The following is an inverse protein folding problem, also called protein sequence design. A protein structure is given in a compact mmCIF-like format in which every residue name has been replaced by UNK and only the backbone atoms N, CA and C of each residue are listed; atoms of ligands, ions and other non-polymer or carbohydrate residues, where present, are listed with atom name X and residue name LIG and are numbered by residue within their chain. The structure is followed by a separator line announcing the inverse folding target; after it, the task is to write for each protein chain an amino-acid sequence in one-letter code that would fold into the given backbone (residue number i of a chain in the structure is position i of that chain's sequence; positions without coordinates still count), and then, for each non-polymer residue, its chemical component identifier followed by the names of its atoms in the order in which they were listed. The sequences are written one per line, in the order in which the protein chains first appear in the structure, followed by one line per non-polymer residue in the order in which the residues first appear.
data_IF_238692318019
#
_entry.id   IF_238692318019
#
_cell.length_a   1.000
_cell.length_b   1.000
_cell.length_c   1.000
_cell.angle_alpha   90.00
_cell.angle_beta   90.00
_cell.angle_gamma   90.00
#
_symmetry.space_group_name_H-M   'P 1'
#
loop_
_entity.id
_entity.type
_entity.pdbx_description
1 polymer ?
#
# COMPACT_ATOMS: atom_id res chain seq x y z
N UNK A 1 1.36 -12.51 16.68
CA UNK A 1 1.41 -12.03 15.40
C UNK A 1 1.66 -13.36 14.42
N UNK A 2 0.45 -13.69 13.82
CA UNK A 2 0.91 -14.64 12.60
C UNK A 2 1.67 -14.16 11.66
N UNK A 3 2.78 -14.69 11.04
CA UNK A 3 4.00 -14.19 9.89
C UNK A 3 2.96 -13.56 9.06
N UNK A 4 1.98 -14.27 8.37
CA UNK A 4 1.19 -13.14 7.50
C UNK A 4 0.57 -11.86 7.68
N UNK A 5 0.41 -12.28 9.28
CA UNK A 5 -0.29 -10.43 9.54
C UNK A 5 1.20 -9.54 9.71
N UNK A 6 2.35 -9.89 9.97
CA UNK A 6 3.66 -9.42 10.52
C UNK A 6 3.74 -8.99 8.67
N UNK A 7 4.18 -9.73 8.09
CA UNK A 7 4.60 -9.60 6.95
C UNK A 7 3.76 -8.55 5.82
N UNK A 8 2.40 -8.48 5.86
CA UNK A 8 1.23 -7.74 5.49
C UNK A 8 1.40 -6.64 5.71
N UNK A 9 1.49 -6.09 7.12
CA UNK A 9 2.55 -4.60 7.73
C UNK A 9 2.98 -4.07 7.39
N UNK A 10 4.41 -5.49 7.19
CA UNK A 10 5.69 -4.26 6.97
C UNK A 10 5.43 -4.55 5.55
N UNK A 11 4.35 -4.89 4.40
CA UNK A 11 4.75 -4.15 3.38
C UNK A 11 3.86 -2.67 3.32
N UNK A 12 2.94 -2.80 3.88
CA UNK A 12 1.98 -1.45 3.96
C UNK A 12 2.65 -0.79 4.85
N UNK A 13 3.48 -0.55 5.73
CA UNK A 13 4.10 0.28 6.55
C UNK A 13 5.54 1.03 6.08
N UNK A 14 6.30 0.02 5.27
CA UNK A 14 7.87 -0.16 5.28
C UNK A 14 7.87 -0.03 3.60
N UNK A 15 7.65 -1.20 3.38
CA UNK A 15 8.36 -1.80 1.78
C UNK A 15 7.59 -0.73 0.71
N UNK A 16 6.26 -0.07 0.71
CA UNK A 16 5.67 0.61 -0.20
C UNK A 16 5.70 2.13 -0.03
N UNK A 17 5.74 2.62 1.25
CA UNK A 17 6.19 4.14 1.49
C UNK A 17 7.16 4.44 1.57
N UNK A 18 8.33 3.64 1.68
CA UNK A 18 9.85 4.58 2.07
C UNK A 18 10.38 4.36 0.39
N UNK A 19 10.04 3.41 -0.62
CA UNK A 19 10.09 3.76 -1.84
C UNK A 19 9.61 4.77 -2.70
N UNK A 20 8.40 4.82 -2.31
CA UNK A 20 7.52 5.94 -2.72
C UNK A 20 7.69 7.53 -2.48
N UNK A 21 8.60 7.16 -0.90
CA UNK A 21 9.00 8.37 -0.67
C UNK A 21 10.42 8.32 -0.98
N UNK A 22 10.86 7.97 -1.60
CA UNK A 22 12.63 8.37 -2.06
C UNK A 22 11.89 8.32 -3.74
N UNK A 23 11.23 8.12 -4.23
CA UNK A 23 10.31 8.71 -5.90
C UNK A 23 10.36 9.66 -5.47
N UNK A 24 9.97 10.56 -4.56
CA UNK A 24 9.45 11.97 -4.74
C UNK A 24 10.79 12.72 -4.89
N UNK A 25 12.11 12.39 -4.03
CA UNK A 25 13.55 13.29 -4.00
C UNK A 25 14.65 12.50 -5.77
N UNK A 26 13.81 11.58 -6.47
CA UNK A 26 13.89 11.23 -7.82
C UNK A 26 13.40 12.12 -8.89
N UNK A 27 14.67 12.62 -9.40
CA UNK A 27 14.45 13.12 -10.71
C UNK A 27 13.90 12.12 -11.78
N UNK A 28 12.63 11.92 -12.10
CA UNK A 28 11.92 11.30 -13.24
C UNK A 28 12.01 12.00 -14.54
N UNK A 29 12.61 12.80 -15.21
CA UNK A 29 12.26 13.83 -16.13
C UNK A 29 13.26 14.64 -16.11
N UNK A 30 13.93 14.36 -17.77
CA UNK A 30 14.73 15.56 -17.54
C UNK A 30 14.37 17.11 -17.35
N UNK A 31 12.60 17.33 -17.81
CA UNK A 31 12.30 18.61 -17.82
C UNK A 31 11.18 18.70 -16.62
N UNK A 32 10.78 19.62 -15.77
CA UNK A 32 10.00 19.34 -14.43
C UNK A 32 8.36 19.44 -15.43
N UNK A 33 7.81 18.02 -16.04
CA UNK A 33 6.21 17.91 -15.95
C UNK A 33 5.71 18.46 -15.21
N UNK A 34 4.81 19.46 -15.12
CA UNK A 34 3.87 19.52 -13.77
C UNK A 34 3.25 18.39 -13.65
N UNK A 35 2.81 17.85 -14.21
CA UNK A 35 2.17 16.49 -14.37
C UNK A 35 2.12 15.96 -13.43
N UNK A 36 3.37 15.42 -13.44
CA UNK A 36 4.32 14.22 -13.03
C UNK A 36 4.13 14.54 -11.16
N UNK A 37 4.56 16.37 -11.38
CA UNK A 37 5.33 17.06 -9.90
C UNK A 37 3.85 16.94 -9.17
N UNK A 38 2.33 17.43 -9.86
CA UNK A 38 1.35 17.40 -8.66
C UNK A 38 0.74 15.55 -8.68
N UNK A 39 1.55 14.80 -9.65
CA UNK A 39 0.98 12.83 -9.33
C UNK A 39 1.83 12.64 -8.34
N UNK A 40 3.36 12.99 -7.63
CA UNK A 40 4.28 13.06 -6.79
C UNK A 40 3.71 13.10 -5.54
N UNK A 41 3.12 14.89 -5.23
CA UNK A 41 2.57 15.23 -4.56
C UNK A 41 1.45 14.52 -3.78
N UNK A 42 0.45 14.11 -4.99
CA UNK A 42 -0.85 13.15 -4.48
C UNK A 42 -0.41 11.58 -4.05
N UNK A 43 0.52 10.76 -4.70
CA UNK A 43 1.13 10.00 -4.26
C UNK A 43 1.37 10.16 -2.81
N UNK A 44 2.25 10.92 -2.31
CA UNK A 44 2.46 11.42 -1.10
C UNK A 44 1.50 11.56 -0.22
N UNK A 45 0.17 12.20 -0.67
CA UNK A 45 -0.99 12.15 0.47
C UNK A 45 -1.44 11.14 0.64
N UNK A 46 -1.25 10.30 -0.64
CA UNK A 46 -2.02 8.78 -0.12
C UNK A 46 -1.08 8.42 0.44
N UNK A 47 -0.07 8.11 0.26
CA UNK A 47 0.86 7.01 0.95
C UNK A 47 0.93 7.42 2.85
N UNK A 48 0.90 8.57 2.94
CA UNK A 48 0.63 8.71 4.28
C UNK A 48 -0.69 8.73 4.79
N UNK A 49 -1.57 9.03 4.37
CA UNK A 49 -2.90 8.47 4.72
C UNK A 49 -2.97 7.34 4.78
N UNK A 50 -2.56 6.17 4.05
CA UNK A 50 -2.52 4.94 4.03
C UNK A 50 -1.56 4.27 4.99
N UNK A 51 -0.48 4.96 5.67
CA UNK A 51 0.31 4.28 6.50
C UNK A 51 0.11 5.28 7.69
N UNK A 52 -0.51 6.24 8.01
CA UNK A 52 -1.69 6.95 8.84
C UNK A 52 -2.34 5.92 9.90
N UNK A 53 -3.51 5.28 8.43
CA UNK A 53 -4.95 4.26 8.92
C UNK A 53 -4.28 2.67 9.11
N UNK A 54 -3.20 2.39 8.16
CA UNK A 54 -2.59 1.15 8.71
C UNK A 54 -2.15 1.14 9.76
N UNK A 55 -1.04 1.92 10.16
CA UNK A 55 -0.49 2.15 11.55
C UNK A 55 -1.49 1.87 12.82
N UNK A 56 -2.64 2.45 12.36
CA UNK A 56 -3.48 2.79 13.60
C UNK A 56 -4.42 1.91 13.82
N UNK A 57 -5.22 1.21 12.58
CA UNK A 57 -5.84 -0.06 12.37
C UNK A 57 -5.56 -1.06 13.09
N UNK A 58 -3.57 -1.44 12.57
CA UNK A 58 -3.12 -2.88 13.22
C UNK A 58 -2.99 -2.65 14.23
N UNK A 59 -2.49 -1.32 14.96
CA UNK A 59 -2.16 -1.29 16.54
C UNK A 59 -2.96 -1.61 17.46
N UNK A 60 -4.08 -0.95 17.04
CA UNK A 60 -5.92 -1.26 17.94
C UNK A 60 -6.64 -2.62 17.28
N UNK A 61 -6.23 -3.24 16.42
CA UNK A 61 -6.80 -4.87 16.08
C UNK A 61 -8.25 -4.76 16.42
N UNK A 62 -8.77 -4.14 15.37
CA UNK A 62 -10.34 -4.28 15.34
C UNK A 62 -10.96 -3.95 14.48
N UNK A 63 -10.63 -3.94 13.12
CA UNK A 63 -10.68 -2.98 11.87
C UNK A 63 -11.84 -3.97 11.26
N UNK A 64 -13.56 -2.71 11.07
CA UNK A 64 -14.11 -3.39 10.26
C UNK A 64 -13.90 -3.87 9.06
N UNK A 65 -14.31 -4.92 8.49
CA UNK A 65 -14.62 -5.40 6.52
C UNK A 65 -14.63 -4.12 5.93
N UNK A 66 -15.50 -3.22 6.31
CA UNK A 66 -15.63 -2.02 5.99
C UNK A 66 -14.51 -1.10 5.40
N UNK A 67 -13.75 -1.03 6.24
CA UNK A 67 -12.98 -0.35 6.73
C UNK A 67 -11.49 -0.53 5.42
N UNK A 68 -11.62 -1.74 5.80
CA UNK A 68 -10.45 -2.56 4.96
C UNK A 68 -10.85 -2.72 3.38
N UNK A 69 -11.95 -2.80 3.33
CA UNK A 69 -12.03 -2.01 1.56
C UNK A 69 -11.97 -1.27 1.44
N UNK A 70 -12.03 -0.07 2.08
CA UNK A 70 -11.28 1.25 1.99
C UNK A 70 -10.30 1.48 1.50
N UNK A 71 -9.41 0.65 2.80
CA UNK A 71 -7.69 0.35 2.10
C UNK A 71 -7.10 0.14 0.96
N UNK A 72 -8.43 -1.20 0.66
CA UNK A 72 -7.96 -1.64 -0.73
C UNK A 72 -7.84 -1.10 -1.41
N UNK A 73 -9.23 0.30 -1.49
CA UNK A 73 -8.93 0.85 -2.83
C UNK A 73 -8.16 2.39 -2.86
N UNK A 74 -7.64 2.15 -1.63
CA UNK A 74 -6.77 3.43 -1.95
C UNK A 74 -5.27 3.11 -2.51
N UNK A 75 -4.50 1.21 -2.05
CA UNK A 75 -4.19 0.88 -2.74
C UNK A 75 -3.64 0.65 -4.10
N UNK A 76 -5.36 0.34 -4.63
CA UNK A 76 -5.76 0.52 -6.03
C UNK A 76 -5.48 1.75 -6.85
N UNK A 77 -5.82 2.74 -6.17
CA UNK A 77 -5.42 4.41 -6.94
C UNK A 77 -4.07 4.29 -6.61
N UNK A 78 -3.35 3.59 -5.61
CA UNK A 78 -2.01 4.66 -5.46
C UNK A 78 -1.39 3.26 -6.61
N UNK A 79 -1.71 2.29 -6.85
CA UNK A 79 -1.42 1.15 -7.74
C UNK A 79 -1.25 1.96 -9.52
N UNK A 80 -2.60 2.71 -9.56
CA UNK A 80 -3.13 3.51 -10.70
C UNK A 80 -1.94 4.31 -11.07
N UNK A 81 -1.07 4.99 -10.33
CA UNK A 81 -0.40 6.47 -10.58
C UNK A 81 0.92 5.90 -10.26
N UNK A 82 1.23 5.12 -9.16
CA UNK A 82 2.34 4.19 -9.91
C UNK A 82 2.97 3.35 -11.16
N UNK A 83 1.79 3.00 -11.64
CA UNK A 83 1.70 1.83 -12.85
C UNK A 83 1.99 3.14 -14.35
N UNK A 84 0.96 3.87 -14.15
CA UNK A 84 1.03 5.49 -14.98
C UNK A 84 2.06 5.72 -14.90
N UNK A 85 3.07 6.30 -13.75
CA UNK A 85 4.34 6.89 -13.54
C UNK A 85 5.26 5.75 -14.50
N UNK A 86 5.13 4.64 -13.80
CA UNK A 86 6.19 3.42 -14.58
C UNK A 86 6.23 2.61 -16.05
N UNK A 87 4.70 2.91 -16.67
CA UNK A 87 4.23 3.71 -18.50
C UNK A 87 5.32 4.17 -18.74
N UNK A 88 4.66 5.48 -17.91
CA UNK A 88 5.71 6.95 -18.95
C UNK A 88 7.40 6.76 -18.54
N UNK A 89 7.84 6.27 -17.56
CA UNK A 89 9.22 6.70 -17.35
C UNK A 89 9.89 5.70 -17.19
N UNK A 90 9.58 4.13 -16.98
CA UNK A 90 10.35 2.77 -17.41
C UNK A 90 11.44 3.13 -16.16
N UNK A 91 11.71 3.89 -15.07
CA UNK A 91 12.81 3.72 -14.32
C UNK A 91 12.64 2.10 -13.00
N UNK A 92 13.95 1.75 -12.64
CA UNK A 92 14.17 0.20 -12.13
C UNK A 92 13.62 0.75 -10.77
N UNK A 93 13.15 1.71 -9.81
CA UNK A 93 12.52 2.10 -8.83
C UNK A 93 11.25 2.06 -8.75
N UNK A 94 10.76 2.54 -10.02
CA UNK A 94 9.32 2.67 -10.64
C UNK A 94 9.15 0.69 -10.87
N UNK A 95 9.58 0.19 -11.56
CA UNK A 95 9.80 -0.88 -11.44
C UNK A 95 9.20 -1.88 -10.20
N UNK A 96 10.35 -1.45 -9.32
CA UNK A 96 10.30 -2.00 -8.26
C UNK A 96 9.26 -1.78 -7.30
N UNK A 97 8.78 -0.69 -7.44
CA UNK A 97 7.36 -0.18 -5.92
C UNK A 97 6.42 -0.43 -6.89
N UNK A 98 6.44 -0.70 -7.81
CA UNK A 98 4.88 -1.57 -8.68
C UNK A 98 4.86 -2.89 -8.23
N UNK A 99 6.07 -3.38 -8.33
CA UNK A 99 6.44 -5.07 -8.02
C UNK A 99 5.81 -5.22 -6.52
N UNK A 100 6.06 -4.58 -5.38
CA UNK A 100 5.58 -4.20 -4.12
C UNK A 100 3.96 -4.04 -3.75
N UNK A 101 3.82 -3.34 -5.08
CA UNK A 101 2.50 -2.73 -4.75
C UNK A 101 1.29 -3.60 -5.10
N UNK A 102 1.86 -4.48 -6.41
CA UNK A 102 1.19 -5.81 -7.03
C UNK A 102 1.02 -6.82 -5.93
N UNK A 103 2.56 -7.01 -4.94
CA UNK A 103 2.55 -7.74 -4.10
C UNK A 103 1.33 -7.67 -2.95
N UNK A 104 1.20 -6.20 -2.91
CA UNK A 104 0.51 -6.02 -1.56
C UNK A 104 -0.60 -6.73 -1.79
N UNK A 105 -1.17 -5.81 -2.87
CA UNK A 105 -2.57 -6.05 -3.55
C UNK A 105 -3.19 -7.24 -3.64
N UNK A 106 -1.96 -8.17 -4.02
CA UNK A 106 -2.01 -9.89 -4.43
C UNK A 106 -2.55 -10.53 -2.48
N UNK A 107 -1.44 -9.99 -1.71
CA UNK A 107 -1.47 -9.92 -0.33
C UNK A 107 -3.08 -9.52 0.52
N UNK A 108 -3.56 -8.58 0.16
CA UNK A 108 -4.81 -7.71 -0.01
C UNK A 108 -6.16 -8.67 -0.21
N UNK A 109 -6.18 -9.21 -1.18
CA UNK A 109 -7.25 -10.37 -1.48
C UNK A 109 -7.04 -11.39 -0.86
N UNK A 110 -5.97 -11.97 -0.93
CA UNK A 110 -5.82 -13.60 -0.45
C UNK A 110 -5.28 -13.68 1.21
N UNK A 111 -5.14 -12.45 1.45
CA UNK A 111 -4.79 -13.26 3.19
C UNK A 111 -6.46 -12.78 3.83
N UNK A 112 -6.91 -12.38 4.14
CA UNK A 112 -8.40 -12.54 4.05
C UNK A 112 -9.30 -13.71 3.58
N UNK A 113 -8.96 -14.26 2.73
CA UNK A 113 -9.13 -15.96 3.06
C UNK A 113 -8.68 -16.97 3.97
N UNK A 114 -8.04 -16.43 4.35
CA UNK A 114 -6.91 -16.85 5.92
C UNK A 114 -8.10 -16.77 6.89
N UNK A 115 -8.09 -17.94 7.67
CA UNK A 115 -8.90 -18.07 9.10
C UNK A 115 -8.29 -17.16 10.02
N UNK A 116 -6.69 -17.66 9.92
CA UNK A 116 -5.55 -16.58 11.09
C UNK A 116 -5.53 -15.58 11.00
N UNK A 117 -5.57 -14.93 9.45
CA UNK A 117 -5.34 -13.47 9.33
C UNK A 117 -6.97 -12.89 9.65
N UNK A 118 -7.91 -13.32 9.01
CA UNK A 118 -9.30 -13.04 9.62
C UNK A 118 -9.27 -12.62 11.18
N UNK A 119 -8.75 -13.66 11.54
CA UNK A 119 -9.47 -13.69 13.15
C UNK A 119 -8.43 -12.58 14.08
N UNK A 120 -7.02 -12.55 13.80
CA UNK A 120 -6.36 -11.33 13.89
C UNK A 120 -6.64 -9.96 13.87
N UNK A 121 -6.82 -9.82 12.04
CA UNK A 121 -7.62 -8.50 12.00
C UNK A 121 -8.80 -7.96 11.92
N UNK A 122 -9.67 -8.98 12.11
CA UNK A 122 -11.45 -8.65 11.91
C UNK A 122 -11.75 -8.85 13.61
N UNK A 123 -10.65 -9.49 14.46
CA UNK A 123 -11.38 -10.20 16.14
C UNK A 123 -12.76 -11.06 15.49
N UNK A 124 -12.49 -11.33 15.00
CA UNK A 124 -13.58 -12.88 14.52
C UNK A 124 -12.78 -14.00 15.53
N UNK A 125 -13.63 -14.02 16.71
CA UNK A 125 -13.44 -15.25 17.43
C UNK A 125 -13.67 -16.05 16.85
N UNK A 126 -13.19 -17.18 16.83
CA UNK A 126 -13.56 -18.57 16.31
C UNK A 126 -14.92 -18.88 17.57
N UNK A 127 -16.45 -18.49 17.19
CA UNK A 127 -17.52 -19.51 17.42
C UNK A 127 -17.03 -20.96 16.58
N UNK A 128 -16.56 -21.57 17.56
CA UNK A 128 -16.36 -22.97 16.75
C UNK A 128 -15.06 -23.43 18.34
#
# INVERSE_FOLDING_TARGET
MPFIVYFFISLLTIYIPLPTIMLMFNRLAHEHDTTTMLLKIFLSLLVIIDYKISFYWIYNCKIKKRYYFYLLLLNLVEFFIHFYLNLQYQTANLKIICSYQVLLLFCMILFPMSKTFKNYIFGEESDQ
#
